data_IF_032646957708
#
_entry.id   IF_032646957708
#
_cell.length_a   1.000
_cell.length_b   1.000
_cell.length_c   1.000
_cell.angle_alpha   90.00
_cell.angle_beta   90.00
_cell.angle_gamma   90.00
#
_symmetry.space_group_name_H-M   'P 1'
#
loop_
_entity.id
_entity.type
_entity.pdbx_description
1 polymer ?
#
# COMPACT_ATOMS: atom_id res chain seq x y z
N UNK A 1 73.69 -29.89 -33.20
CA UNK A 1 72.92 -31.37 -32.89
C UNK A 1 71.87 -31.58 -31.56
N UNK A 2 70.61 -31.90 -31.16
CA UNK A 2 69.66 -31.73 -32.39
C UNK A 2 68.70 -30.63 -32.80
N UNK A 3 67.75 -29.93 -33.33
CA UNK A 3 66.53 -30.62 -34.04
C UNK A 3 65.52 -31.07 -32.99
N UNK A 4 63.97 -30.71 -33.65
CA UNK A 4 63.12 -31.20 -32.96
C UNK A 4 62.04 -29.75 -32.69
N UNK A 5 60.89 -29.17 -32.76
CA UNK A 5 60.28 -29.86 -33.76
C UNK A 5 58.74 -29.75 -33.41
N UNK A 6 58.20 -29.08 -34.83
CA UNK A 6 56.32 -28.29 -34.35
C UNK A 6 55.23 -28.87 -33.59
N UNK A 7 53.81 -28.48 -33.86
CA UNK A 7 52.84 -28.79 -33.58
C UNK A 7 52.00 -27.90 -32.29
N UNK A 8 51.79 -27.05 -32.17
CA UNK A 8 50.28 -26.69 -32.82
C UNK A 8 49.28 -27.51 -32.62
N UNK A 9 48.41 -26.52 -31.52
CA UNK A 9 47.18 -27.02 -31.15
C UNK A 9 46.12 -26.02 -30.63
N UNK A 10 45.21 -25.21 -31.29
CA UNK A 10 44.03 -24.79 -30.90
C UNK A 10 43.76 -24.16 -30.03
N UNK A 11 43.28 -22.34 -30.33
CA UNK A 11 42.14 -21.60 -29.73
C UNK A 11 41.04 -22.26 -29.75
N UNK A 12 40.51 -22.51 -28.46
CA UNK A 12 38.91 -22.38 -28.07
C UNK A 12 38.38 -21.96 -26.95
N UNK A 13 37.98 -20.65 -26.96
CA UNK A 13 37.44 -19.81 -26.16
C UNK A 13 36.04 -20.54 -25.41
N UNK A 14 36.28 -20.60 -24.21
CA UNK A 14 35.12 -20.78 -23.41
C UNK A 14 34.89 -19.89 -22.38
N UNK A 15 34.61 -18.67 -22.30
CA UNK A 15 34.17 -17.74 -21.75
C UNK A 15 32.70 -18.02 -21.07
N UNK A 16 32.92 -18.90 -20.08
CA UNK A 16 31.51 -19.47 -19.09
C UNK A 16 31.06 -18.12 -18.57
N UNK A 17 30.49 -17.38 -19.27
CA UNK A 17 29.68 -16.09 -18.85
C UNK A 17 28.75 -15.84 -17.40
N UNK A 18 28.98 -16.21 -16.29
CA UNK A 18 28.19 -16.25 -15.22
C UNK A 18 26.84 -15.03 -15.51
N UNK A 19 25.73 -15.70 -16.33
CA UNK A 19 24.63 -14.73 -16.17
C UNK A 19 24.25 -14.73 -14.94
N UNK A 20 24.24 -13.43 -14.25
CA UNK A 20 23.26 -13.03 -12.85
C UNK A 20 21.82 -13.89 -12.92
N UNK A 21 21.44 -14.68 -12.12
CA UNK A 21 20.45 -15.31 -11.75
C UNK A 21 19.30 -13.77 -11.80
N UNK A 22 18.78 -12.95 -12.32
CA UNK A 22 17.34 -12.47 -12.31
C UNK A 22 16.67 -13.07 -11.38
N UNK A 23 16.39 -13.00 -10.31
CA UNK A 23 15.30 -13.47 -9.65
C UNK A 23 14.01 -12.52 -9.95
N UNK A 24 13.17 -13.32 -10.64
CA UNK A 24 12.16 -12.76 -10.91
C UNK A 24 10.93 -13.36 -9.50
N UNK A 25 11.40 -12.44 -8.26
CA UNK A 25 10.19 -12.74 -7.48
C UNK A 25 9.78 -11.20 -7.07
N UNK A 26 8.03 -11.81 -8.37
CA UNK A 26 7.34 -10.68 -8.21
C UNK A 26 5.87 -11.09 -8.31
N UNK A 27 5.97 -12.46 -7.68
CA UNK A 27 4.29 -12.90 -7.80
C UNK A 27 4.05 -13.08 -6.44
N UNK A 28 4.94 -13.57 -5.59
CA UNK A 28 4.13 -14.19 -4.07
C UNK A 28 3.31 -13.19 -3.30
N UNK A 29 3.79 -11.89 -3.18
CA UNK A 29 3.09 -10.94 -2.20
C UNK A 29 1.43 -10.54 -2.78
N UNK A 30 1.30 -11.41 -4.04
CA UNK A 30 -0.28 -11.07 -4.48
C UNK A 30 -1.00 -12.30 -3.57
N UNK A 31 -0.74 -13.42 -3.67
CA UNK A 31 -1.63 -14.58 -3.12
C UNK A 31 -2.13 -14.95 -2.00
N UNK A 32 -1.15 -14.36 -0.56
CA UNK A 32 -1.65 -14.00 0.38
C UNK A 32 -2.89 -13.36 1.02
N UNK A 33 -2.79 -11.81 0.26
CA UNK A 33 -3.68 -11.07 0.49
C UNK A 33 -5.09 -10.97 0.19
N UNK A 34 -5.09 -11.88 -1.29
CA UNK A 34 -6.63 -12.40 -1.96
C UNK A 34 -6.91 -13.54 -1.36
N UNK A 35 -6.23 -14.01 -0.92
CA UNK A 35 -6.96 -15.76 -0.28
C UNK A 35 -7.13 -15.59 1.18
N UNK A 36 -6.74 -14.14 1.77
CA UNK A 36 -7.31 -14.01 3.40
C UNK A 36 -8.51 -13.01 3.25
N UNK A 37 -9.51 -12.74 1.63
CA UNK A 37 -10.28 -11.97 1.79
C UNK A 37 -10.43 -10.44 2.29
N UNK A 38 -9.47 -10.01 2.78
CA UNK A 38 -9.03 -8.37 3.35
C UNK A 38 -9.10 -7.74 2.50
N UNK A 39 -8.77 -8.15 1.54
CA UNK A 39 -9.24 -7.44 -0.04
C UNK A 39 -9.33 -8.04 -1.34
N UNK A 40 -10.41 -7.20 -1.89
CA UNK A 40 -10.78 -7.36 -3.22
C UNK A 40 -10.38 -6.37 -3.98
N UNK A 41 -9.43 -6.81 -4.63
CA UNK A 41 -8.71 -5.61 -6.03
C UNK A 41 -9.79 -5.77 -7.33
N UNK A 42 -11.15 -5.02 -7.09
CA UNK A 42 -11.58 -4.93 -8.70
C UNK A 42 -11.25 -4.18 -9.20
N UNK A 43 -10.21 -3.81 -8.63
CA UNK A 43 -9.76 -2.60 -10.38
C UNK A 43 -7.80 -3.04 -9.71
N UNK A 44 -7.30 -2.77 -10.96
CA UNK A 44 -5.62 -2.24 -10.70
C UNK A 44 -5.73 -0.79 -10.81
N UNK A 45 -5.25 -0.55 -10.05
CA UNK A 45 -5.10 1.04 -9.44
C UNK A 45 -3.62 0.81 -10.05
N UNK A 46 -3.37 2.27 -10.54
CA UNK A 46 -1.94 2.25 -10.73
C UNK A 46 -0.86 2.65 -9.73
N UNK A 47 -0.25 2.40 -10.57
CA UNK A 47 1.29 2.36 -9.12
C UNK A 47 1.65 3.71 -8.74
N UNK A 48 1.58 3.58 -7.28
CA UNK A 48 2.06 4.58 -6.97
C UNK A 48 3.33 5.08 -6.26
N UNK A 49 3.89 6.29 -6.63
CA UNK A 49 5.51 6.67 -6.10
C UNK A 49 5.44 7.49 -4.89
N UNK A 50 4.52 7.74 -4.18
CA UNK A 50 4.43 8.07 -2.51
C UNK A 50 3.64 7.62 -1.99
N UNK A 51 3.83 7.24 -0.51
CA UNK A 51 3.09 7.03 0.34
C UNK A 51 2.53 7.96 1.45
N UNK A 52 2.20 7.90 2.43
CA UNK A 52 1.78 8.27 3.88
C UNK A 52 1.12 6.95 4.71
N UNK A 53 1.62 6.73 6.04
CA UNK A 53 1.26 6.05 7.17
C UNK A 53 0.12 6.92 7.61
N UNK A 54 -1.20 6.47 8.49
CA UNK A 54 -1.62 6.70 9.84
C UNK A 54 -0.80 6.79 11.32
N UNK A 55 -0.85 7.34 11.88
CA UNK A 55 -0.30 7.31 12.98
C UNK A 55 -0.21 5.77 13.65
N UNK A 56 -1.39 5.48 13.47
CA UNK A 56 -1.42 4.57 13.95
C UNK A 56 -0.72 2.88 13.73
N UNK A 57 -0.13 2.89 12.37
CA UNK A 57 0.74 2.47 11.39
C UNK A 57 0.26 0.98 11.27
N UNK A 58 -1.23 1.57 10.69
CA UNK A 58 -1.93 0.17 10.32
C UNK A 58 -1.89 -0.55 9.09
N UNK A 59 -2.05 0.19 8.71
CA UNK A 59 -1.54 0.81 6.98
C UNK A 59 -1.08 1.75 6.47
N UNK A 60 -0.28 1.32 5.15
CA UNK A 60 0.05 2.45 4.45
C UNK A 60 -0.65 2.82 3.10
N UNK A 61 -1.12 3.84 2.36
CA UNK A 61 -1.80 4.23 1.68
C UNK A 61 -0.26 4.89 0.48
N UNK A 62 -0.76 4.46 -0.50
CA UNK A 62 0.10 4.52 -1.70
C UNK A 62 -0.76 5.54 -3.07
N UNK A 63 -0.34 5.96 -3.64
CA UNK A 63 -0.88 6.71 -5.27
C UNK A 63 0.06 7.94 -6.15
N UNK A 64 -0.44 8.64 -6.30
CA UNK A 64 0.07 9.75 -6.80
C UNK A 64 0.59 11.47 -5.96
N UNK A 65 1.39 11.72 -5.36
CA UNK A 65 1.68 12.96 -5.11
C UNK A 65 0.32 13.50 -4.69
N UNK A 66 0.19 14.24 -5.91
CA UNK A 66 -1.11 15.40 -6.05
C UNK A 66 -2.34 14.95 -4.83
N UNK A 67 -2.59 13.52 -5.80
CA UNK A 67 -4.20 12.91 -5.06
C UNK A 67 -3.68 12.67 -3.57
N UNK A 68 -2.58 12.32 -2.81
CA UNK A 68 -2.37 11.83 -1.60
C UNK A 68 -2.40 13.01 -1.01
N UNK A 69 -1.56 14.45 -1.23
CA UNK A 69 -1.84 14.93 -0.74
C UNK A 69 -2.81 15.88 -0.03
N UNK A 70 -3.88 16.03 -1.13
CA UNK A 70 -5.58 16.06 -0.97
C UNK A 70 -5.81 15.35 -0.48
N UNK A 71 -5.93 14.01 -0.04
CA UNK A 71 -6.52 12.80 0.72
C UNK A 71 -6.25 13.33 2.07
N UNK A 72 -4.98 13.53 2.59
CA UNK A 72 -4.28 13.58 3.61
C UNK A 72 -5.06 14.94 4.28
N UNK A 73 -5.01 15.96 3.56
CA UNK A 73 -5.79 17.21 3.91
C UNK A 73 -6.91 17.17 4.14
N UNK A 74 -8.06 16.62 3.24
CA UNK A 74 -9.36 16.27 3.51
C UNK A 74 -9.68 15.24 4.99
N UNK A 75 -8.02 13.86 5.30
CA UNK A 75 -8.68 13.44 6.31
C UNK A 75 -8.53 14.11 7.25
N UNK A 76 -6.66 15.29 7.48
CA UNK A 76 -6.70 15.43 8.66
C UNK A 76 -7.50 16.46 9.27
N UNK A 77 -8.58 16.84 8.46
CA UNK A 77 -9.70 18.03 8.87
C UNK A 77 -10.90 17.74 8.93
N UNK A 78 -11.25 15.98 9.55
CA UNK A 78 -12.41 15.26 9.07
C UNK A 78 -12.06 14.04 10.60
N UNK A 79 -13.17 13.75 11.07
CA UNK A 79 -13.36 12.89 12.06
C UNK A 79 -12.46 12.01 12.52
N UNK A 80 -11.27 11.88 11.42
CA UNK A 80 -10.46 10.78 11.81
C UNK A 80 -9.28 11.31 11.91
N UNK A 81 -8.95 13.07 11.66
CA UNK A 81 -8.17 13.69 12.04
C UNK A 81 -6.73 12.97 12.82
N UNK A 82 -7.64 13.02 14.03
CA UNK A 82 -6.09 12.57 14.92
C UNK A 82 -5.48 11.28 14.77
N UNK A 83 -5.92 10.48 13.70
CA UNK A 83 -5.23 9.15 13.32
C UNK A 83 -4.10 9.63 12.13
N UNK A 84 -4.11 11.32 12.03
CA UNK A 84 -3.30 11.02 10.69
C UNK A 84 -2.77 12.85 11.54
N UNK A 85 -2.40 12.63 12.44
CA UNK A 85 -1.69 13.65 12.95
C UNK A 85 -0.62 14.46 12.79
N UNK A 86 0.21 13.35 12.40
CA UNK A 86 1.86 13.43 12.01
C UNK A 86 1.95 12.97 10.66
N UNK A 87 0.69 12.21 10.12
CA UNK A 87 1.01 11.63 8.71
C UNK A 87 2.05 12.38 7.60
N UNK A 88 2.73 12.67 7.30
CA UNK A 88 2.82 13.01 6.04
C UNK A 88 3.20 12.36 4.64
N UNK A 89 2.65 12.82 3.39
CA UNK A 89 3.02 12.66 2.12
C UNK A 89 4.96 12.66 2.20
N UNK A 90 4.93 11.19 1.77
CA UNK A 90 6.45 10.61 1.39
C UNK A 90 7.19 10.32 -0.39
N UNK A 91 7.86 10.12 -0.68
CA UNK A 91 8.53 9.69 -1.71
C UNK A 91 8.82 8.49 -1.59
N UNK A 92 8.24 7.12 -1.95
CA UNK A 92 8.42 5.54 -2.38
C UNK A 92 6.81 5.54 -1.58
N UNK A 93 7.00 3.94 -2.05
CA UNK A 93 5.76 2.99 -2.20
C UNK A 93 5.27 2.58 -1.11
N UNK A 94 4.28 1.58 -0.28
CA UNK A 94 4.15 1.32 0.42
C UNK A 94 5.22 0.15 0.77
N UNK A 95 5.83 -0.91 -0.05
CA UNK A 95 6.08 -1.93 0.02
C UNK A 95 7.62 -1.64 0.77
N UNK A 96 8.52 -0.19 -0.05
CA UNK A 96 9.45 0.12 0.99
C UNK A 96 9.71 0.44 2.35
N UNK A 97 8.01 0.39 2.67
CA UNK A 97 7.94 0.76 4.01
C UNK A 97 7.58 -0.76 4.88
N UNK A 98 7.33 -1.76 4.33
CA UNK A 98 7.39 -2.86 5.06
C UNK A 98 5.64 -3.50 5.16
N UNK A 99 5.41 -2.30 4.15
CA UNK A 99 3.63 -2.74 3.94
C UNK A 99 3.86 -3.50 2.02
N UNK A 100 3.72 -4.93 2.34
CA UNK A 100 3.68 -5.55 1.00
C UNK A 100 2.11 -6.21 0.71
N UNK A 101 1.44 -6.45 1.77
CA UNK A 101 0.51 -6.85 1.55
C UNK A 101 -1.20 -6.44 1.17
N UNK A 102 -1.99 -7.41 0.43
CA UNK A 102 -3.33 -6.27 0.21
C UNK A 102 -2.84 -5.49 -1.43
N UNK A 103 -4.15 -5.11 -2.30
CA UNK A 103 -4.23 -4.10 -2.70
C UNK A 103 -5.74 -4.02 -2.59
N UNK A 104 -5.97 -3.06 -1.29
CA UNK A 104 -7.12 -2.78 -0.73
C UNK A 104 -7.57 -1.85 -1.67
N UNK A 105 -8.61 -1.60 -2.54
CA UNK A 105 -9.33 -0.32 -2.97
C UNK A 105 -10.44 0.73 -1.80
N UNK A 106 -9.74 1.58 -1.46
CA UNK A 106 -10.80 2.50 -0.29
C UNK A 106 -11.79 2.60 -1.00
N UNK A 107 -12.64 2.38 -0.11
CA UNK A 107 -14.26 2.69 -0.39
C UNK A 107 -14.46 4.33 -0.33
N UNK A 108 -13.91 4.94 0.17
CA UNK A 108 -13.49 6.47 0.26
C UNK A 108 -12.96 7.80 -0.69
N UNK A 109 -11.75 6.74 -0.99
CA UNK A 109 -10.26 7.42 -1.45
C UNK A 109 -10.33 6.52 -2.58
N UNK A 110 -11.53 6.27 -4.02
CA UNK A 110 -11.12 5.12 -4.89
C UNK A 110 -9.28 5.32 -5.79
N UNK A 111 -8.91 6.38 -5.76
CA UNK A 111 -7.61 6.62 -6.51
C UNK A 111 -6.04 6.32 -5.75
N UNK A 112 -6.63 5.63 -4.46
CA UNK A 112 -5.20 5.26 -3.74
C UNK A 112 -5.38 3.41 -3.14
N UNK A 113 -4.32 3.45 -3.17
CA UNK A 113 -4.38 1.54 -3.03
C UNK A 113 -3.78 2.03 -1.31
N UNK A 114 -4.45 0.77 -0.49
CA UNK A 114 -4.46 0.50 1.20
C UNK A 114 -3.85 -0.73 0.88
N UNK A 115 -2.25 -0.44 1.45
CA UNK A 115 -1.27 -1.96 1.74
C UNK A 115 -1.56 -2.01 3.32
N UNK A 116 -1.33 -2.79 4.09
CA UNK A 116 -1.42 -3.81 5.01
C UNK A 116 0.20 -4.34 5.13
N UNK A 117 0.56 -4.33 6.41
CA UNK A 117 2.02 -5.47 7.09
C UNK A 117 1.31 -6.86 6.77
N UNK A 118 1.91 -7.67 6.65
CA UNK A 118 1.47 -9.83 6.93
C UNK A 118 1.51 -9.81 8.37
N UNK A 119 0.29 -9.21 9.11
CA UNK A 119 -0.03 -9.17 10.25
C UNK A 119 -1.64 -9.21 10.26
N UNK A 120 -2.53 -10.42 10.92
CA UNK A 120 -3.99 -10.89 10.84
C UNK A 120 -4.24 -9.69 11.74
N UNK A 121 -3.49 -9.26 12.60
CA UNK A 121 -4.34 -8.35 13.63
C UNK A 121 -4.54 -7.40 12.96
N UNK A 122 -3.68 -6.66 11.87
CA UNK A 122 -3.62 -5.17 11.54
C UNK A 122 -5.39 -5.08 11.09
N UNK A 123 -5.72 -5.79 10.05
CA UNK A 123 -6.83 -5.70 9.28
C UNK A 123 -8.65 -5.56 10.42
N UNK A 124 -8.35 -6.30 10.86
CA UNK A 124 -9.62 -6.39 11.93
C UNK A 124 -9.50 -5.21 13.17
N UNK A 125 -8.16 -4.86 13.13
CA UNK A 125 -8.07 -3.53 14.24
C UNK A 125 -8.16 -2.30 13.64
N UNK A 126 -7.77 -2.51 12.46
CA UNK A 126 -8.05 -0.48 11.13
C UNK A 126 -9.72 -0.44 11.27
N UNK A 127 -10.42 -1.48 10.81
CA UNK A 127 -11.61 -0.75 10.98
C UNK A 127 -12.59 -0.61 12.15
N UNK A 128 -11.97 -1.39 13.34
CA UNK A 128 -12.34 -0.95 14.94
C UNK A 128 -12.07 0.33 14.98
N UNK A 129 -10.83 0.69 15.02
CA UNK A 129 -10.38 2.00 15.54
C UNK A 129 -11.07 3.15 14.84
N UNK A 130 -11.10 2.89 13.33
CA UNK A 130 -11.95 4.12 12.91
C UNK A 130 -13.54 4.31 13.47
N UNK A 131 -13.83 3.06 13.59
CA UNK A 131 -15.24 3.19 14.21
C UNK A 131 -15.49 3.96 15.82
N UNK A 132 -14.37 3.28 16.45
CA UNK A 132 -14.11 3.95 17.76
C UNK A 132 -14.24 5.39 17.45
N UNK A 133 -12.88 5.55 16.90
CA UNK A 133 -12.77 6.91 16.60
C UNK A 133 -14.41 8.02 16.32
N UNK A 134 -14.71 7.40 15.68
CA UNK A 134 -16.16 8.17 15.19
C UNK A 134 -17.48 7.83 16.54
N UNK A 135 -17.13 6.82 17.51
CA UNK A 135 -17.90 7.93 18.67
C UNK A 135 -17.45 8.07 19.86
N UNK A 136 -15.93 8.41 19.93
CA UNK A 136 -15.15 9.36 20.38
C UNK A 136 -15.63 10.85 20.33
N UNK A 137 -15.46 11.08 18.64
CA UNK A 137 -15.95 12.19 18.25
C UNK A 137 -17.49 12.62 18.23
N UNK A 138 -18.07 11.69 18.37
CA UNK A 138 -19.32 11.91 18.32
C UNK A 138 -19.94 12.35 19.81
N UNK A 139 -19.38 11.54 20.68
CA UNK A 139 -19.19 11.80 22.28
C UNK A 139 -18.87 13.13 22.72
N UNK A 140 -17.49 13.64 21.81
CA UNK A 140 -16.79 14.85 22.54
C UNK A 140 -17.68 16.01 21.80
N UNK A 141 -18.42 15.95 20.71
CA UNK A 141 -18.83 16.69 20.00
C UNK A 141 -20.49 17.37 20.31
N UNK A 142 -20.89 16.10 21.15
CA UNK A 142 -22.48 15.97 20.96
C UNK A 142 -23.30 15.37 20.21
N UNK A 143 -22.65 15.06 19.08
CA UNK A 143 -23.56 14.80 17.74
C UNK A 143 -23.78 13.27 17.88
N UNK A 144 -25.09 12.87 16.95
CA UNK A 144 -24.73 11.62 17.25
C UNK A 144 -24.24 10.92 15.27
N UNK A 145 -23.96 9.41 16.16
CA UNK A 145 -22.58 8.81 15.60
C UNK A 145 -23.00 9.18 13.79
N UNK A 146 -24.19 8.81 13.50
CA UNK A 146 -24.91 8.63 11.84
C UNK A 146 -23.83 10.38 11.07
N UNK A 147 -24.60 10.98 12.18
CA UNK A 147 -23.70 13.06 11.54
C UNK A 147 -22.49 12.28 11.93
N UNK A 148 -21.80 12.30 12.54
CA UNK A 148 -20.02 12.15 11.97
C UNK A 148 -19.63 11.24 10.87
N UNK A 149 -20.54 10.15 10.86
CA UNK A 149 -20.25 9.17 9.97
C UNK A 149 -20.19 10.42 8.54
N UNK A 150 -21.57 10.92 8.37
CA UNK A 150 -21.89 11.52 6.92
C UNK A 150 -21.38 12.56 6.70
N UNK A 151 -20.40 13.26 7.91
CA UNK A 151 -18.92 14.26 7.68
C UNK A 151 -18.07 14.10 7.39
N UNK A 152 -17.66 12.57 7.56
CA UNK A 152 -16.63 11.26 7.04
C UNK A 152 -16.96 11.38 5.32
N UNK A 153 -17.92 10.74 5.03
CA UNK A 153 -18.60 10.43 3.61
C UNK A 153 -18.47 11.84 3.16
N UNK A 154 -18.99 12.88 3.13
CA UNK A 154 -18.61 13.86 2.78
C UNK A 154 -17.46 14.77 2.01
N UNK A 155 -16.30 13.81 2.53
CA UNK A 155 -14.75 14.18 2.54
C UNK A 155 -14.18 12.86 1.45
N UNK A 156 -15.04 11.88 0.82
CA UNK A 156 -14.82 11.03 0.05
C UNK A 156 -14.40 11.41 -1.48
N UNK A 157 -14.04 11.00 -2.19
CA UNK A 157 -14.53 11.07 -4.03
C UNK A 157 -15.45 11.17 -4.47
N UNK A 158 -16.33 12.12 -4.90
CA UNK A 158 -17.43 11.90 -5.28
C UNK A 158 -18.03 10.68 -6.32
N UNK A 159 -17.03 9.83 -6.47
CA UNK A 159 -17.33 8.37 -7.28
C UNK A 159 -17.16 6.90 -6.38
N UNK A 160 -17.10 7.80 -4.97
CA UNK A 160 -17.10 6.67 -3.62
C UNK A 160 -18.07 5.89 -3.74
N UNK A 161 -18.26 3.96 -3.43
CA UNK A 161 -19.11 3.48 -3.21
C UNK A 161 -19.32 3.19 -1.63
N UNK A 162 -20.57 3.21 -1.09
CA UNK A 162 -20.95 2.48 -0.36
C UNK A 162 -21.42 1.13 -0.16
N UNK A 163 -20.37 0.35 -0.38
CA UNK A 163 -21.31 -1.13 -0.29
C UNK A 163 -21.16 -1.74 0.88
N UNK A 164 -21.80 -1.38 1.52
CA UNK A 164 -21.63 -2.19 2.98
C UNK A 164 -23.40 -2.39 3.20
N UNK A 165 -23.59 -3.70 2.26
CA UNK A 165 -24.63 -4.43 2.72
C UNK A 165 -25.23 -4.97 4.07
#
# INVERSE_FOLDING_TARGET
MPVFGLHGVAVLLSSIGLTAALHAQSGYGLSLAAESGLCSPRRVLPQGDHSFLPDNGMACLEGSKDYLESVLVRLKGGPLGSMYAQSKVEAGSCAKHKYSVGQCEDHCFRKLRVRMRLNPRDGLHMMKTEWDLFKVVATERGLPLDKVYDEYRDRCDADHEWTFK
#
